data_IF_636006492966
#
_entry.id   IF_636006492966
#
_cell.length_a   1.000
_cell.length_b   1.000
_cell.length_c   1.000
_cell.angle_alpha   90.00
_cell.angle_beta   90.00
_cell.angle_gamma   90.00
#
_symmetry.space_group_name_H-M   'P 1'
#
loop_
_entity.id
_entity.type
_entity.pdbx_description
1 polymer ?
#
# COMPACT_ATOMS: atom_id res chain seq x y z
N UNK A 1 -19.71 0.83 43.25
CA UNK A 1 -18.22 0.90 42.32
C UNK A 1 -18.34 0.01 40.90
N UNK A 2 -19.66 -0.62 40.87
CA UNK A 2 -19.54 -1.68 39.45
C UNK A 2 -20.22 -0.42 38.61
N UNK A 3 -21.31 0.48 38.44
CA UNK A 3 -22.04 1.45 37.28
C UNK A 3 -20.78 2.51 37.02
N UNK A 4 -19.32 2.73 37.01
CA UNK A 4 -19.03 3.09 36.84
C UNK A 4 -18.52 3.00 35.72
N UNK A 5 -17.93 1.47 35.51
CA UNK A 5 -17.33 0.56 34.63
C UNK A 5 -18.25 0.96 33.35
N UNK A 6 -19.15 0.26 33.27
CA UNK A 6 -20.32 0.05 32.29
C UNK A 6 -20.69 1.46 31.54
N UNK A 7 -21.04 2.67 32.28
CA UNK A 7 -21.10 3.99 31.40
C UNK A 7 -19.45 4.00 30.83
N UNK A 8 -18.38 4.03 31.26
CA UNK A 8 -16.83 3.59 30.22
C UNK A 8 -16.83 3.01 29.16
N UNK A 9 -17.87 2.01 29.05
CA UNK A 9 -17.66 0.88 28.28
C UNK A 9 -18.42 1.19 26.98
N UNK A 10 -19.35 1.43 27.35
CA UNK A 10 -20.37 2.17 26.60
C UNK A 10 -19.92 3.28 25.77
N UNK A 11 -19.11 4.70 26.15
CA UNK A 11 -18.64 5.66 25.78
C UNK A 11 -17.47 5.20 24.72
N UNK A 12 -16.77 4.31 25.80
CA UNK A 12 -15.89 3.79 24.51
C UNK A 12 -16.62 2.87 22.84
N UNK A 13 -17.47 1.98 23.14
CA UNK A 13 -18.04 1.42 21.90
C UNK A 13 -18.62 2.78 21.12
N UNK A 14 -19.35 3.87 21.86
CA UNK A 14 -20.16 4.69 21.04
C UNK A 14 -19.14 5.41 20.23
N UNK A 15 -17.78 5.77 20.85
CA UNK A 15 -16.66 6.79 20.14
C UNK A 15 -15.97 5.52 18.38
N UNK A 16 -15.80 4.27 19.15
CA UNK A 16 -15.75 3.66 17.73
C UNK A 16 -15.93 3.80 16.88
N UNK A 17 -17.54 3.27 17.32
CA UNK A 17 -18.53 2.93 15.81
C UNK A 17 -18.52 4.69 14.61
N UNK A 18 -18.66 5.61 15.98
CA UNK A 18 -18.47 7.01 15.24
C UNK A 18 -17.38 7.63 14.54
N UNK A 19 -15.94 7.20 14.79
CA UNK A 19 -14.83 6.97 14.25
C UNK A 19 -14.94 6.54 12.85
N UNK A 20 -15.08 5.27 12.87
CA UNK A 20 -15.58 4.15 11.96
C UNK A 20 -16.46 4.53 10.65
N UNK A 21 -17.91 5.09 10.99
CA UNK A 21 -18.47 6.02 10.24
C UNK A 21 -18.22 7.20 9.67
N UNK A 22 -17.29 7.63 10.28
CA UNK A 22 -16.26 9.13 9.94
C UNK A 22 -15.63 8.73 8.73
N UNK A 23 -14.96 7.70 8.55
CA UNK A 23 -14.08 7.11 8.22
C UNK A 23 -13.93 5.74 6.97
N UNK A 24 -15.14 5.25 7.25
CA UNK A 24 -15.62 4.20 7.05
C UNK A 24 -15.09 3.55 5.20
N UNK A 25 -15.05 4.73 4.35
CA UNK A 25 -13.86 4.79 3.03
C UNK A 25 -12.81 4.65 3.05
N UNK A 26 -11.86 5.23 4.16
CA UNK A 26 -10.72 4.45 4.16
C UNK A 26 -10.21 3.46 4.70
N UNK A 27 -11.30 2.69 5.80
CA UNK A 27 -11.17 1.78 6.51
C UNK A 27 -11.83 0.65 5.54
N UNK A 28 -12.84 1.19 4.26
CA UNK A 28 -13.19 -0.05 3.26
C UNK A 28 -11.63 -0.35 1.97
N UNK A 29 -11.14 0.75 1.85
CA UNK A 29 -9.69 0.75 1.02
C UNK A 29 -9.23 -0.42 1.91
N UNK A 30 -8.28 0.04 2.99
CA UNK A 30 -7.66 -0.84 3.97
C UNK A 30 -7.84 -2.44 3.68
N UNK A 31 -9.19 -2.56 4.07
CA UNK A 31 -9.60 -3.71 4.60
C UNK A 31 -9.79 -4.77 3.09
N UNK A 32 -10.42 -4.01 1.92
CA UNK A 32 -9.89 -4.70 0.76
C UNK A 32 -8.35 -4.65 -0.23
N UNK A 33 -7.67 -3.97 0.76
CA UNK A 33 -6.43 -4.29 -0.03
C UNK A 33 -5.65 -5.21 1.15
N UNK A 34 -6.02 -5.38 2.05
CA UNK A 34 -5.58 -6.47 3.20
C UNK A 34 -6.16 -7.72 2.55
N UNK A 35 -7.48 -8.22 2.14
CA UNK A 35 -8.08 -9.09 1.68
C UNK A 35 -7.75 -9.51 0.80
N UNK A 36 -7.06 -8.43 -0.77
CA UNK A 36 -6.44 -8.80 -1.71
C UNK A 36 -4.96 -9.67 -1.37
N UNK A 37 -4.53 -9.25 -0.72
CA UNK A 37 -2.66 -9.48 -0.08
C UNK A 37 -3.20 -10.79 0.54
N UNK A 38 -4.52 -11.24 1.54
CA UNK A 38 -4.40 -12.42 1.96
C UNK A 38 -4.55 -13.73 1.04
N UNK A 39 -5.43 -13.27 0.20
CA UNK A 39 -5.85 -13.85 -1.14
C UNK A 39 -4.63 -14.57 -1.67
N UNK A 40 -3.76 -13.58 -2.09
CA UNK A 40 -2.25 -14.20 -3.11
C UNK A 40 -1.37 -15.05 -1.77
N UNK A 41 -1.46 -14.58 -0.38
CA UNK A 41 -0.92 -15.08 0.55
C UNK A 41 -1.43 -16.84 0.42
N UNK A 42 -2.58 -16.76 0.43
CA UNK A 42 -3.35 -18.34 0.36
C UNK A 42 -2.79 -19.18 -0.96
N UNK A 43 -3.01 -18.36 -2.24
CA UNK A 43 -3.22 -19.17 -3.25
C UNK A 43 -1.18 -19.04 -3.86
N UNK A 44 -0.54 -18.42 -3.24
CA UNK A 44 0.78 -18.35 -3.41
C UNK A 44 1.62 -17.88 -2.55
N UNK A 45 1.96 -18.84 -1.35
CA UNK A 45 2.54 -18.55 -0.27
C UNK A 45 3.86 -18.64 -0.27
N UNK A 46 4.41 -19.53 -1.30
CA UNK A 46 5.89 -19.52 -1.81
C UNK A 46 6.53 -18.00 -2.22
N UNK A 47 5.61 -16.98 -2.38
CA UNK A 47 5.82 -16.16 -3.24
C UNK A 47 6.09 -14.69 -2.59
N UNK A 48 4.40 -14.70 -1.54
CA UNK A 48 4.10 -14.00 -0.36
C UNK A 48 4.92 -13.90 0.82
N UNK A 49 5.42 -14.95 1.20
CA UNK A 49 5.61 -15.84 2.83
C UNK A 49 7.28 -16.27 2.25
N UNK A 50 7.90 -15.63 0.93
CA UNK A 50 9.52 -16.16 1.30
C UNK A 50 10.67 -15.11 1.26
N UNK A 51 11.01 -15.20 2.07
CA UNK A 51 12.11 -13.82 2.36
C UNK A 51 13.06 -13.46 1.18
N UNK A 52 13.00 -14.41 0.49
CA UNK A 52 14.44 -13.95 -0.83
C UNK A 52 13.61 -13.12 -1.61
N UNK A 53 11.83 -13.52 -2.28
CA UNK A 53 11.80 -12.66 -3.31
C UNK A 53 11.92 -11.20 -2.81
N UNK A 54 11.69 -10.69 -1.60
CA UNK A 54 11.86 -9.43 -0.90
C UNK A 54 13.21 -8.83 -0.86
N UNK A 55 14.20 -9.86 -0.45
CA UNK A 55 15.45 -9.54 -1.06
C UNK A 55 15.88 -8.97 -2.38
N UNK A 56 15.65 -10.10 -3.16
CA UNK A 56 15.59 -9.78 -4.72
C UNK A 56 15.12 -8.48 -4.61
N UNK A 57 13.47 -8.60 -4.82
CA UNK A 57 13.22 -6.78 -5.28
C UNK A 57 14.10 -5.72 -4.44
N UNK A 58 14.52 -5.88 -3.62
CA UNK A 58 15.10 -4.75 -2.52
C UNK A 58 16.07 -4.08 -3.27
N UNK A 59 17.03 -5.64 -3.56
CA UNK A 59 18.29 -5.36 -4.25
C UNK A 59 17.84 -4.36 -5.61
N UNK A 60 17.11 -5.17 -5.98
CA UNK A 60 16.59 -4.55 -8.21
C UNK A 60 15.84 -3.15 -7.71
N UNK A 61 14.78 -2.84 -7.23
CA UNK A 61 14.05 -2.25 -7.86
C UNK A 61 14.66 -0.63 -7.26
N UNK A 62 14.99 -0.62 -5.79
CA UNK A 62 15.44 1.06 -5.67
C UNK A 62 16.79 1.19 -6.77
N UNK A 63 17.22 0.35 -7.13
CA UNK A 63 17.96 1.06 -8.40
C UNK A 63 17.43 1.54 -9.32
N UNK A 64 16.00 0.57 -9.81
CA UNK A 64 15.92 1.37 -10.81
C UNK A 64 15.30 2.14 -10.56
N UNK A 65 14.37 2.35 -9.62
CA UNK A 65 13.54 3.86 -8.78
C UNK A 65 14.43 5.20 -8.50
N UNK A 66 15.76 4.74 -8.50
CA UNK A 66 16.83 6.08 -8.08
C UNK A 66 16.96 6.52 -10.01
N UNK A 67 17.06 5.64 -10.41
CA UNK A 67 17.18 6.01 -12.19
C UNK A 67 15.79 6.74 -12.66
N UNK A 68 14.75 5.78 -12.04
CA UNK A 68 13.29 6.79 -13.01
C UNK A 68 12.98 8.15 -12.12
N UNK A 69 13.61 8.41 -10.87
CA UNK A 69 13.42 9.51 -10.26
C UNK A 69 14.10 10.84 -11.12
N UNK A 70 15.41 10.33 -11.27
CA UNK A 70 16.48 10.99 -12.61
C UNK A 70 15.89 11.50 -13.41
N UNK A 71 15.30 10.00 -14.36
CA UNK A 71 14.72 10.43 -15.67
C UNK A 71 13.25 11.42 -16.05
N UNK A 72 12.33 11.45 -14.31
CA UNK A 72 11.30 11.91 -14.52
C UNK A 72 11.74 13.20 -14.32
N UNK A 73 13.11 13.92 -14.01
CA UNK A 73 13.40 15.49 -14.02
C UNK A 73 13.85 15.94 -15.68
N UNK A 74 14.41 14.72 -15.92
CA UNK A 74 14.49 15.17 -17.44
C UNK A 74 13.43 14.98 -18.17
N UNK A 75 12.33 14.07 -18.45
CA UNK A 75 10.86 14.33 -19.26
C UNK A 75 10.19 15.43 -19.01
N UNK A 76 10.18 15.84 -17.58
CA UNK A 76 9.62 17.33 -17.50
C UNK A 76 10.58 18.20 -17.54
N UNK A 77 11.78 18.49 -17.61
CA UNK A 77 12.99 19.38 -18.36
C UNK A 77 12.23 19.77 -20.21
N UNK A 78 11.64 18.09 -20.45
CA UNK A 78 11.35 18.40 -21.82
C UNK A 78 12.83 17.83 -22.84
N UNK A 79 13.43 17.34 -22.34
CA UNK A 79 14.51 17.41 -22.79
C UNK A 79 15.17 15.56 -23.96
N UNK A 80 13.86 14.92 -22.90
CA UNK A 80 13.60 13.86 -23.54
C UNK A 80 12.19 13.63 -24.03
N UNK A 81 11.68 13.47 -25.10
CA UNK A 81 10.09 12.73 -25.57
C UNK A 81 9.99 11.74 -24.97
N UNK A 82 8.95 11.26 -24.36
CA UNK A 82 7.98 10.21 -24.20
C UNK A 82 7.88 9.02 -25.08
N UNK A 83 7.60 9.77 -26.22
CA UNK A 83 8.09 8.93 -27.87
C UNK A 83 9.27 8.30 -28.32
N UNK A 84 10.28 8.86 -27.24
CA UNK A 84 11.96 8.47 -27.85
C UNK A 84 11.62 7.03 -27.55
N UNK A 85 11.53 6.27 -25.90
CA UNK A 85 11.90 5.28 -25.33
C UNK A 85 10.65 4.39 -25.51
N UNK A 86 9.32 4.95 -26.24
CA UNK A 86 8.43 3.88 -26.83
C UNK A 86 8.67 3.54 -28.00
N UNK A 87 9.06 3.81 -28.98
CA UNK A 87 9.93 3.29 -30.24
C UNK A 87 10.71 2.57 -29.93
N UNK A 88 12.42 3.25 -28.64
CA UNK A 88 13.48 2.33 -28.83
C UNK A 88 13.46 0.89 -27.83
N UNK A 89 12.38 0.85 -26.91
CA UNK A 89 12.24 -0.28 -26.35
C UNK A 89 12.06 -1.84 -26.92
N UNK A 90 11.72 -1.25 -28.34
CA UNK A 90 11.45 -2.80 -29.07
C UNK A 90 12.36 -3.02 -30.05
#
# INVERSE_FOLDING_TARGET
MRQRNSSKDLEMHVHGYMLLRRYYRQVGLLLISVLVIAIFMITSPQVFLSSRIYFTFMSTVPFVGIMALGLTLVLVSGEIDMSFPAVMAF
#
